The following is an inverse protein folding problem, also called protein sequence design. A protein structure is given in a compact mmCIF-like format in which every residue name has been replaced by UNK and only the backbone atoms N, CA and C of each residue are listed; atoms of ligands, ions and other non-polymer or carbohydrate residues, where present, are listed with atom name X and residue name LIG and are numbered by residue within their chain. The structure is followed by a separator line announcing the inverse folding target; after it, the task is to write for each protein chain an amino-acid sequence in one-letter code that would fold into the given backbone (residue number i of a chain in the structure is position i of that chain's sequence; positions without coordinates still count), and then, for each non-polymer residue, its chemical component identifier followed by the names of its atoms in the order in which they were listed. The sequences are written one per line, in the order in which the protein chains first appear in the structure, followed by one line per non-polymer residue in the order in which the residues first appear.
data_IF_103776670806
#
_entry.id   IF_103776670806
#
_cell.length_a   1.000
_cell.length_b   1.000
_cell.length_c   1.000
_cell.angle_alpha   90.00
_cell.angle_beta   90.00
_cell.angle_gamma   90.00
#
_symmetry.space_group_name_H-M   'P 1'
#
loop_
_entity.id
_entity.type
_entity.pdbx_description
1 polymer ?
#
# COMPACT_ATOMS: atom_id res chain seq x y z
N UNK A 1 23.42 -3.91 -6.01
CA UNK A 1 22.31 -3.46 -7.10
C UNK A 1 21.14 -2.28 -7.57
N UNK A 2 21.95 -1.66 -8.18
CA UNK A 2 21.49 0.54 -7.90
C UNK A 2 19.54 0.33 -8.46
N UNK A 3 19.00 -0.68 -9.28
CA UNK A 3 17.25 -0.73 -9.37
C UNK A 3 17.36 -1.94 -8.03
N UNK A 4 17.62 -2.41 -7.09
CA UNK A 4 17.53 -2.78 -5.90
C UNK A 4 17.45 -1.94 -4.94
N UNK A 5 18.39 -0.85 -4.71
CA UNK A 5 18.02 0.70 -3.73
C UNK A 5 17.12 1.30 -4.48
N UNK A 6 17.04 1.62 -6.03
CA UNK A 6 15.78 2.52 -6.53
C UNK A 6 14.63 1.52 -5.72
N UNK A 7 14.16 0.10 -6.13
CA UNK A 7 13.17 -0.20 -5.62
C UNK A 7 12.68 0.08 -4.44
N UNK A 8 13.71 -0.61 -3.26
CA UNK A 8 13.31 -0.06 -1.79
C UNK A 8 13.39 1.05 -1.50
N UNK A 9 14.09 2.06 -1.83
CA UNK A 9 13.54 3.89 -1.88
C UNK A 9 12.38 3.74 -2.34
N UNK A 10 11.67 3.44 -3.22
CA UNK A 10 10.61 3.98 -4.18
C UNK A 10 9.27 3.56 -2.81
N UNK A 11 9.41 2.48 -2.62
CA UNK A 11 8.95 0.99 -1.85
C UNK A 11 8.60 1.72 -0.59
N UNK A 12 9.55 2.37 0.10
CA UNK A 12 9.52 3.20 1.38
C UNK A 12 8.95 4.76 1.47
N UNK A 13 8.86 5.26 0.00
CA UNK A 13 8.19 6.95 0.12
C UNK A 13 7.36 6.29 -0.19
N UNK A 14 6.41 5.42 -1.13
CA UNK A 14 5.10 4.99 -1.55
C UNK A 14 4.71 4.77 -0.09
N UNK A 15 4.97 3.47 0.95
CA UNK A 15 4.63 3.31 2.37
C UNK A 15 4.51 4.52 3.74
N UNK A 16 5.30 5.29 3.36
CA UNK A 16 5.38 6.98 4.14
C UNK A 16 3.90 7.50 3.51
N UNK A 17 3.65 7.48 2.00
CA UNK A 17 3.32 8.28 1.26
C UNK A 17 1.40 7.60 2.52
N UNK A 18 1.33 6.55 2.41
CA UNK A 18 -0.02 5.58 2.87
C UNK A 18 -0.04 5.52 4.42
N UNK A 19 1.01 5.86 5.01
CA UNK A 19 0.82 5.73 6.42
C UNK A 19 0.24 7.72 6.81
N UNK A 20 1.35 8.23 5.98
CA UNK A 20 0.97 9.86 6.39
C UNK A 20 -0.49 10.34 6.05
N UNK A 21 -0.71 9.61 4.72
CA UNK A 21 -2.42 9.66 4.30
C UNK A 21 -3.49 9.46 5.27
N UNK A 22 -3.66 7.67 5.52
CA UNK A 22 -4.23 7.09 7.02
C UNK A 22 -4.24 7.96 7.75
N UNK A 23 -3.17 8.29 8.97
CA UNK A 23 -2.49 9.10 10.10
C UNK A 23 -3.75 10.47 9.82
N UNK A 24 -3.32 11.35 8.90
CA UNK A 24 -4.01 12.88 8.56
C UNK A 24 -5.44 12.58 7.88
N UNK A 25 -5.51 11.68 7.73
CA UNK A 25 -7.35 11.71 7.10
C UNK A 25 -7.22 12.42 5.55
N UNK A 26 -5.85 12.29 4.80
CA UNK A 26 -5.72 13.33 3.77
C UNK A 26 -6.65 13.52 2.67
N UNK A 27 -7.01 12.33 2.38
CA UNK A 27 -8.28 11.89 0.79
C UNK A 27 -9.06 12.42 1.58
N UNK A 28 -9.82 12.40 2.50
CA UNK A 28 -11.14 12.20 3.48
C UNK A 28 -11.16 13.75 3.44
N UNK A 29 -10.17 14.20 4.44
CA UNK A 29 -10.51 15.44 5.36
C UNK A 29 -10.16 16.67 4.03
N UNK A 30 -8.33 16.48 4.13
CA UNK A 30 -7.51 17.58 3.66
C UNK A 30 -7.51 17.76 2.30
N UNK A 31 -7.52 16.71 1.61
CA UNK A 31 -8.08 17.18 -0.06
C UNK A 31 -9.20 17.55 -0.07
N UNK A 32 -10.07 17.16 0.00
CA UNK A 32 -11.53 18.28 -0.33
C UNK A 32 -11.77 18.91 0.44
N UNK A 33 -11.68 19.36 1.41
CA UNK A 33 -12.21 20.60 2.53
C UNK A 33 -11.01 22.06 1.69
N UNK A 34 -9.72 21.42 2.01
CA UNK A 34 -8.83 22.66 1.79
C UNK A 34 -8.36 22.95 0.01
N UNK A 35 -8.57 21.76 -0.86
CA UNK A 35 -8.22 21.73 -2.66
C UNK A 35 -9.12 21.41 -3.47
N UNK A 36 -10.27 21.11 -2.78
CA UNK A 36 -11.61 20.85 -3.26
C UNK A 36 -11.51 19.81 -4.17
N UNK A 37 -10.68 19.01 -4.18
CA UNK A 37 -10.20 17.58 -4.70
C UNK A 37 -11.32 16.27 -4.12
N UNK A 38 -12.48 16.02 -4.95
CA UNK A 38 -13.19 14.78 -4.87
C UNK A 38 -11.79 13.19 -4.38
N UNK A 39 -12.79 12.72 -3.27
CA UNK A 39 -12.28 11.63 -2.97
C UNK A 39 -11.95 10.70 -3.85
N UNK A 40 -13.01 10.45 -4.81
CA UNK A 40 -12.60 9.97 -5.76
C UNK A 40 -11.13 9.92 -6.72
N UNK A 41 -11.15 11.52 -6.82
CA UNK A 41 -10.00 11.52 -7.72
C UNK A 41 -8.89 11.34 -6.76
N UNK A 42 -8.87 11.24 -6.02
CA UNK A 42 -7.47 11.19 -4.80
C UNK A 42 -7.03 9.53 -4.98
N UNK A 43 -8.39 8.90 -4.47
CA UNK A 43 -8.12 7.38 -5.15
C UNK A 43 -7.53 7.04 -6.14
N UNK A 44 -8.17 7.59 -7.51
CA UNK A 44 -7.92 7.30 -8.93
C UNK A 44 -6.48 7.88 -8.82
N UNK A 45 -6.07 8.55 -8.14
CA UNK A 45 -4.77 8.98 -8.08
C UNK A 45 -3.92 8.10 -7.56
N UNK A 46 -3.88 7.23 -6.50
CA UNK A 46 -3.81 6.53 -5.86
C UNK A 46 -3.63 5.65 -6.51
N UNK A 47 -4.19 4.79 -7.57
CA UNK A 47 -4.29 4.04 -8.36
C UNK A 47 -3.13 4.20 -9.43
N UNK A 48 -3.25 5.35 -10.23
CA UNK A 48 -2.03 5.46 -11.10
C UNK A 48 -0.74 5.19 -10.36
N UNK A 49 -0.34 6.01 -9.34
CA UNK A 49 1.09 5.32 -8.79
C UNK A 49 1.25 4.49 -8.81
N UNK A 50 0.28 3.23 -8.01
CA UNK A 50 0.62 1.87 -7.64
C UNK A 50 0.33 1.19 -8.68
N UNK A 51 -0.14 1.38 -10.04
CA UNK A 51 -0.18 0.79 -11.71
C UNK A 51 1.31 1.34 -11.87
N UNK A 52 1.87 2.63 -11.96
CA UNK A 52 2.95 2.78 -12.47
C UNK A 52 4.49 2.56 -11.78
N UNK A 53 4.07 2.27 -10.47
CA UNK A 53 5.28 1.55 -9.58
C UNK A 53 4.87 -0.30 -9.73
N UNK A 54 4.30 -0.74 -9.77
CA UNK A 54 3.84 -2.36 -10.26
C UNK A 54 4.47 -2.65 -11.74
N UNK A 55 3.88 -1.88 -12.66
CA UNK A 55 4.65 -1.59 -13.89
C UNK A 55 5.83 -1.91 -14.11
N UNK A 56 6.64 -0.71 -13.41
CA UNK A 56 8.48 -0.06 -13.01
C UNK A 56 9.34 -1.24 -12.51
N UNK A 57 8.57 -1.66 -11.43
CA UNK A 57 9.26 -2.83 -11.27
C UNK A 57 8.76 -4.02 -10.94
N UNK A 58 8.28 -4.80 -11.93
CA UNK A 58 7.53 -5.85 -11.90
C UNK A 58 8.61 -6.86 -11.90
N UNK A 59 9.87 -6.56 -12.49
CA UNK A 59 10.62 -8.12 -12.35
C UNK A 59 11.58 -8.33 -10.87
N UNK A 60 11.25 -6.93 -9.90
CA UNK A 60 11.51 -7.43 -8.70
C UNK A 60 10.71 -7.60 -7.92
N UNK A 61 9.37 -7.63 -8.10
CA UNK A 61 8.12 -8.02 -7.69
C UNK A 61 7.87 -9.74 -8.21
N UNK A 62 8.01 -10.17 -8.81
CA UNK A 62 7.39 -11.58 -9.32
C UNK A 62 8.77 -12.38 -8.90
N UNK A 63 10.00 -11.88 -8.41
CA UNK A 63 11.18 -12.59 -8.02
C UNK A 63 10.89 -12.37 -6.42
N UNK A 64 10.51 -11.85 -5.75
CA UNK A 64 10.20 -11.99 -4.59
C UNK A 64 8.96 -12.64 -3.80
N UNK A 65 8.86 -12.58 -3.00
CA UNK A 65 7.33 -13.17 -2.33
C UNK A 65 6.00 -12.53 -2.59
N UNK A 66 6.25 -12.22 -3.58
CA UNK A 66 4.83 -11.60 -4.02
C UNK A 66 3.52 -12.19 -3.82
N UNK A 67 3.34 -13.30 -3.64
CA UNK A 67 1.80 -13.52 -2.40
C UNK A 67 1.51 -12.77 -1.62
N UNK A 68 3.00 -12.32 -0.36
CA UNK A 68 2.23 -11.35 0.60
C UNK A 68 1.96 -10.51 0.23
N UNK A 69 2.29 -9.70 -0.90
CA UNK A 69 2.29 -8.53 -1.03
C UNK A 69 0.93 -8.55 -1.80
N UNK A 70 0.51 -9.35 -2.55
CA UNK A 70 -1.27 -9.74 -2.72
C UNK A 70 -2.10 -9.92 -1.85
N UNK A 71 -1.78 -11.07 -0.86
CA UNK A 71 -2.71 -10.75 0.54
C UNK A 71 -3.48 -9.23 0.89
N UNK A 72 -2.02 -8.28 0.95
CA UNK A 72 -2.25 -6.91 1.51
C UNK A 72 -2.56 -6.49 0.48
N UNK A 73 -2.51 -6.46 -0.90
CA UNK A 73 -3.31 -5.39 -1.62
C UNK A 73 -4.50 -5.63 -1.53
N UNK A 74 -5.29 -7.30 -1.63
CA UNK A 74 -6.42 -7.67 -1.12
C UNK A 74 -7.06 -7.19 0.14
N UNK A 75 -6.07 -7.22 0.71
CA UNK A 75 -7.27 -6.64 2.64
C UNK A 75 -7.59 -5.12 2.29
N UNK A 76 -6.07 -4.44 1.87
CA UNK A 76 -6.17 -3.08 1.51
C UNK A 76 -7.15 -2.56 1.05
N UNK A 77 -7.95 -3.45 -0.80
CA UNK A 77 -8.53 -2.93 -1.58
C UNK A 77 -9.77 -3.34 -0.73
N UNK A 78 -10.30 -4.25 -0.34
CA UNK A 78 -11.19 -4.89 0.61
C UNK A 78 -11.53 -4.08 1.58
N UNK A 79 -11.09 -2.97 2.36
CA UNK A 79 -11.57 -2.09 3.50
C UNK A 79 -11.66 -0.94 2.37
N UNK A 80 -10.93 -1.03 1.63
CA UNK A 80 -11.31 0.93 0.66
C UNK A 80 -12.86 0.75 -0.05
N UNK A 81 -12.81 -1.07 -0.30
CA UNK A 81 -14.34 -1.25 -0.84
C UNK A 81 -15.76 -1.17 -0.03
N UNK A 82 -15.09 -1.09 1.51
CA UNK A 82 -16.42 -1.62 2.46
C UNK A 82 -16.43 -0.19 2.92
N UNK A 83 -15.49 0.40 2.47
CA UNK A 83 -15.79 1.99 3.30
C UNK A 83 -16.39 3.14 2.35
N UNK A 84 -16.53 2.47 0.88
CA UNK A 84 -17.08 3.14 -0.47
C UNK A 84 -18.47 2.32 -0.37
N UNK A 85 -18.60 1.68 -0.05
CA UNK A 85 -19.83 0.38 -0.35
C UNK A 85 -21.05 1.24 0.79
N UNK A 86 -22.29 1.58 0.43
CA UNK A 86 -23.23 1.67 1.48
C UNK A 86 -23.77 0.48 1.75
N UNK A 87 -23.09 0.15 2.72
CA UNK A 87 -23.94 -1.15 3.12
C UNK A 87 -24.80 -1.35 4.12
N UNK A 88 -25.59 -1.72 4.33
CA UNK A 88 -26.70 -1.66 5.08
C UNK A 88 -26.85 -2.23 6.29
N UNK A 89 -25.32 -2.84 6.63
CA UNK A 89 -24.70 -3.28 8.16
C UNK A 89 -24.36 -1.50 8.87
N UNK A 90 -24.62 -1.32 10.21
CA UNK A 90 -24.24 -0.56 10.77
C UNK A 90 -22.37 -0.45 10.96
N UNK A 91 -22.33 0.90 10.32
CA UNK A 91 -20.71 0.49 9.88
C UNK A 91 -19.74 0.71 10.82
N UNK A 92 -19.37 -1.16 11.20
CA UNK A 92 -18.48 -1.52 11.61
C UNK A 92 -17.09 -1.41 11.24
N UNK A 93 -17.05 0.05 11.85
CA UNK A 93 -15.49 0.58 11.42
C UNK A 93 -14.45 -0.12 12.05
N UNK A 94 -14.98 -1.31 13.09
CA UNK A 94 -13.72 -1.78 13.66
C UNK A 94 -13.21 -2.96 12.97
N UNK A 95 -14.40 -3.43 12.20
CA UNK A 95 -14.25 -4.36 11.16
C UNK A 95 -13.24 -3.68 9.85
N UNK A 96 -13.43 -3.01 9.40
CA UNK A 96 -12.99 -2.09 8.68
C UNK A 96 -11.33 -1.55 8.78
N UNK A 97 -11.10 -1.60 9.82
CA UNK A 97 -10.13 -0.57 10.50
C UNK A 97 -9.42 -1.78 10.77
N UNK A 98 -9.60 -3.11 10.99
CA UNK A 98 -9.09 -4.36 11.98
C UNK A 98 -8.33 -5.41 10.45
N UNK A 99 -9.41 -4.87 9.42
CA UNK A 99 -8.65 -5.45 7.58
C UNK A 99 -7.72 -4.57 7.29
N UNK A 100 -7.84 -2.95 7.11
CA UNK A 100 -6.96 -2.15 6.78
C UNK A 100 -5.98 -2.51 7.69
N UNK A 101 -5.99 -2.46 8.83
CA UNK A 101 -4.52 -3.15 9.97
C UNK A 101 -3.93 -4.40 9.57
N UNK A 102 -4.34 -5.36 9.26
CA UNK A 102 -3.84 -6.66 8.87
C UNK A 102 -3.45 -6.55 7.38
N UNK A 103 -3.93 -5.47 6.39
CA UNK A 103 -3.51 -5.10 5.13
C UNK A 103 -1.67 -4.48 5.65
N UNK A 104 -2.00 -3.67 6.03
CA UNK A 104 -0.69 -2.43 6.32
C UNK A 104 0.19 -3.28 7.38
N UNK A 105 -0.05 -4.40 8.26
CA UNK A 105 1.26 -5.47 8.98
C UNK A 105 1.76 -6.51 7.70
N UNK A 106 0.92 -7.09 7.14
CA UNK A 106 1.01 -7.80 5.72
C UNK A 106 2.03 -7.10 4.90
N UNK A 107 2.32 -5.99 4.50
CA UNK A 107 2.56 -4.96 3.66
C UNK A 107 4.02 -4.38 4.32
N UNK A 108 3.87 -4.26 5.52
CA UNK A 108 5.26 -3.97 5.99
C UNK A 108 6.38 -5.44 6.33
N UNK A 109 5.58 -6.54 6.35
CA UNK A 109 6.38 -7.74 6.43
C UNK A 109 6.89 -8.22 5.38
N UNK A 110 5.95 -8.13 4.38
CA UNK A 110 6.94 -8.06 3.00
C UNK A 110 8.07 -7.48 2.50
N UNK A 111 7.73 -5.93 3.14
CA UNK A 111 8.74 -5.15 2.60
C UNK A 111 10.45 -5.21 3.42
N UNK A 112 10.28 -5.73 4.76
CA UNK A 112 11.21 -6.01 5.68
C UNK A 112 11.85 -7.24 4.94
N UNK A 113 11.38 -8.23 4.85
CA UNK A 113 12.08 -9.30 3.91
C UNK A 113 12.43 -9.08 2.69
N UNK A 114 11.85 -8.50 1.98
CA UNK A 114 12.71 -8.18 0.75
C UNK A 114 13.88 -7.34 0.99
N UNK A 115 13.39 -6.29 2.04
CA UNK A 115 14.84 -5.81 2.01
C UNK A 115 16.30 -6.55 2.57
N UNK A 116 15.71 -7.28 3.59
CA UNK A 116 16.48 -8.48 4.18
C UNK A 116 17.15 -8.72 3.32
N UNK A 117 16.70 -9.67 2.46
CA UNK A 117 16.92 -10.45 1.16
C UNK A 117 18.33 -9.60 -0.09
N UNK A 118 17.54 -8.64 -0.14
CA UNK A 118 18.27 -7.68 -0.96
C UNK A 118 19.73 -6.72 -0.42
N UNK A 119 19.57 -6.69 0.89
CA UNK A 119 20.95 -6.16 1.71
C UNK A 119 21.52 -7.40 2.12
N UNK A 120 21.08 -8.49 2.50
CA UNK A 120 22.02 -9.71 3.04
C UNK A 120 22.82 -10.04 2.16
N UNK A 121 24.35 -10.04 2.14
CA UNK A 121 25.66 -10.59 1.36
C UNK A 121 24.94 -12.23 1.30
N UNK A 122 24.86 -12.51 0.01
CA UNK A 122 24.71 -14.30 -0.43
C UNK A 122 25.74 -15.23 0.41
N UNK A 123 25.05 -15.43 1.70
CA UNK A 123 25.90 -16.98 2.12
C UNK A 123 26.55 -17.52 1.41
N UNK A 124 28.24 -17.42 0.71
CA UNK A 124 28.40 -18.42 0.15
C UNK A 124 28.60 -19.84 0.15
N UNK A 125 27.26 -20.73 0.03
CA UNK A 125 27.30 -22.02 0.41
C UNK A 125 28.95 -22.81 -0.65
#
# INVERSE_FOLDING_TARGET
DRKNQQYLIVSGIITMLMTFDDLFQLHELVFPKYFNISDNMVYLTYLNIYLIYFIRYRKQLLNSEFLALGVSFFLLGLSTVIDILPLPIEKDTFLEDAIKLLGAVTWMIYYVRVADELTTPAKTK
#
